data_IF_339496703688
#
_entry.id   IF_339496703688
#
_cell.length_a   1.000
_cell.length_b   1.000
_cell.length_c   1.000
_cell.angle_alpha   90.00
_cell.angle_beta   90.00
_cell.angle_gamma   90.00
#
_symmetry.space_group_name_H-M   'P 1'
#
loop_
_entity.id
_entity.type
_entity.pdbx_description
1 polymer ?
#
# COMPACT_ATOMS: atom_id res chain seq x y z
N UNK A 1 19.61 -6.97 17.66
CA UNK A 1 20.57 -6.49 16.66
C UNK A 1 20.69 -6.96 15.53
N UNK A 2 19.71 -7.12 14.50
CA UNK A 2 19.58 -7.57 12.75
C UNK A 2 18.69 -6.67 12.20
N UNK A 3 18.56 -5.70 12.50
CA UNK A 3 17.91 -5.02 11.35
C UNK A 3 18.37 -4.12 10.48
N UNK A 4 19.74 -3.92 10.67
CA UNK A 4 20.51 -3.12 9.81
C UNK A 4 21.13 -3.64 8.38
N UNK A 5 21.03 -4.64 7.86
CA UNK A 5 21.35 -5.18 7.09
C UNK A 5 19.78 -5.30 5.35
N UNK A 6 18.80 -5.18 6.20
CA UNK A 6 17.28 -5.18 4.91
C UNK A 6 17.72 -3.58 4.57
N UNK A 7 17.86 -2.63 5.67
CA UNK A 7 17.73 -1.11 5.01
C UNK A 7 18.49 -0.69 3.98
N UNK A 8 19.87 -1.61 4.14
CA UNK A 8 21.12 -1.07 2.83
C UNK A 8 20.42 -2.08 1.84
N UNK A 9 19.78 -3.32 1.58
CA UNK A 9 19.23 -3.65 0.64
C UNK A 9 18.20 -2.89 -0.43
N UNK A 10 17.56 -2.38 0.02
CA UNK A 10 16.50 -0.88 -0.57
C UNK A 10 17.34 -0.09 -1.13
N UNK A 11 18.32 0.33 -0.44
CA UNK A 11 19.22 1.42 -0.59
C UNK A 11 20.23 1.43 -1.78
N UNK A 12 20.53 -0.02 -1.78
CA UNK A 12 21.78 -0.50 -3.23
C UNK A 12 20.70 -0.32 -4.66
N UNK A 13 19.75 -0.65 -4.05
CA UNK A 13 18.45 -0.86 -5.94
C UNK A 13 18.27 0.34 -6.54
N UNK A 14 18.46 1.39 -5.25
CA UNK A 14 18.27 2.93 -5.80
C UNK A 14 19.77 3.75 -6.16
N UNK A 15 20.57 3.32 -5.94
CA UNK A 15 22.16 3.41 -6.53
C UNK A 15 22.25 3.39 -8.00
N UNK A 16 21.77 1.82 -8.23
CA UNK A 16 22.12 1.39 -9.76
C UNK A 16 20.75 1.91 -10.60
N UNK A 17 19.85 2.81 -10.45
CA UNK A 17 19.20 3.86 -11.04
C UNK A 17 19.86 4.63 -11.58
N UNK A 18 20.76 5.70 -10.52
CA UNK A 18 21.42 6.54 -11.21
C UNK A 18 22.93 6.32 -11.80
N UNK A 19 23.08 4.84 -11.93
CA UNK A 19 24.22 4.42 -12.82
C UNK A 19 24.47 4.47 -14.27
N UNK A 20 22.98 4.56 -15.12
CA UNK A 20 23.16 4.90 -16.39
C UNK A 20 22.01 5.68 -17.03
N UNK A 21 22.29 6.91 -16.24
CA UNK A 21 21.99 8.07 -16.43
C UNK A 21 23.43 9.27 -17.21
N UNK A 22 23.91 8.60 -17.87
CA UNK A 22 24.92 9.14 -18.73
C UNK A 22 24.58 10.14 -19.72
N UNK A 23 24.75 11.46 -19.57
CA UNK A 23 24.86 12.54 -20.86
C UNK A 23 23.58 12.70 -21.98
N UNK A 24 22.90 13.54 -21.81
CA UNK A 24 22.41 14.08 -22.51
C UNK A 24 22.35 15.86 -22.14
N UNK A 25 22.56 16.84 -22.89
CA UNK A 25 22.83 17.97 -23.18
C UNK A 25 21.15 19.15 -22.01
N UNK A 26 21.53 20.09 -22.10
CA UNK A 26 20.64 21.16 -21.00
C UNK A 26 19.73 21.22 -22.47
N UNK A 27 18.40 20.53 -22.25
CA UNK A 27 17.13 20.87 -22.90
C UNK A 27 16.41 21.70 -21.90
N UNK A 28 15.32 22.63 -21.70
CA UNK A 28 14.26 22.82 -20.96
C UNK A 28 13.66 21.53 -20.13
N UNK A 29 13.51 21.98 -19.17
CA UNK A 29 12.60 20.60 -18.22
C UNK A 29 11.26 20.62 -18.94
N UNK A 30 11.47 19.57 -20.19
CA UNK A 30 10.22 19.48 -20.88
C UNK A 30 9.42 18.10 -19.91
N UNK A 31 8.11 18.94 -19.95
CA UNK A 31 7.41 18.55 -19.64
C UNK A 31 7.35 16.57 -19.68
N UNK A 32 7.12 15.41 -18.87
CA UNK A 32 7.73 13.89 -19.15
C UNK A 32 6.26 14.01 -19.92
N UNK A 33 6.25 13.63 -21.65
CA UNK A 33 5.65 13.07 -22.43
C UNK A 33 3.78 12.10 -21.98
N UNK A 34 4.61 11.16 -20.85
CA UNK A 34 3.76 10.62 -20.10
C UNK A 34 2.66 10.97 -19.06
N UNK A 35 3.30 12.13 -19.02
CA UNK A 35 2.10 12.47 -17.89
C UNK A 35 0.91 13.50 -18.58
N UNK A 36 1.42 13.98 -19.76
CA UNK A 36 0.76 14.74 -20.79
C UNK A 36 -0.11 14.18 -21.27
N UNK A 37 -0.24 12.47 -21.84
CA UNK A 37 -1.20 12.54 -23.02
C UNK A 37 -1.08 11.06 -22.31
N UNK A 38 -2.20 10.78 -21.82
CA UNK A 38 -2.98 9.44 -21.98
C UNK A 38 -3.98 9.64 -22.54
N UNK A 39 -4.01 9.15 -24.28
CA UNK A 39 -4.81 9.27 -25.24
C UNK A 39 -5.90 8.69 -24.91
N UNK A 40 -7.02 9.60 -24.89
CA UNK A 40 -8.48 8.82 -24.57
C UNK A 40 -8.76 7.29 -24.71
N UNK A 41 -8.55 6.67 -23.85
CA UNK A 41 -9.12 5.09 -23.94
C UNK A 41 -9.61 5.78 -22.67
N UNK A 42 -10.82 5.28 -22.39
CA UNK A 42 -11.55 4.68 -21.36
C UNK A 42 -11.60 4.15 -20.31
N UNK A 43 -10.64 3.19 -20.84
CA UNK A 43 -10.40 1.57 -20.02
C UNK A 43 -9.18 1.49 -20.37
N UNK A 44 -8.40 1.52 -18.88
CA UNK A 44 -7.04 1.22 -18.98
C UNK A 44 -6.89 0.28 -17.28
N UNK A 45 -5.82 -0.58 -16.97
CA UNK A 45 -5.77 -1.38 -16.10
C UNK A 45 -4.29 -1.93 -16.32
N UNK A 46 -4.05 -2.90 -15.03
CA UNK A 46 -2.78 -3.40 -14.60
C UNK A 46 -3.07 -4.45 -13.49
N UNK A 47 -2.27 -6.08 -14.02
CA UNK A 47 -2.52 -7.02 -13.17
C UNK A 47 -1.09 -6.84 -12.35
N UNK A 48 -0.86 -7.30 -11.56
CA UNK A 48 0.22 -7.69 -10.52
C UNK A 48 0.12 -9.49 -10.04
N UNK A 49 1.75 -9.63 -9.72
CA UNK A 49 1.69 -10.75 -8.78
C UNK A 49 3.21 -10.43 -8.35
N UNK A 50 2.83 -10.57 -7.36
CA UNK A 50 3.83 -10.61 -6.10
C UNK A 50 4.73 -11.22 -5.25
N UNK A 51 5.40 -11.45 -4.79
CA UNK A 51 5.72 -12.20 -3.14
C UNK A 51 5.68 -10.77 -1.98
N UNK A 52 4.94 -11.26 -1.18
CA UNK A 52 4.59 -10.45 -0.22
C UNK A 52 4.56 -10.95 1.23
N UNK A 53 5.45 -10.64 2.35
CA UNK A 53 5.63 -10.92 3.49
C UNK A 53 5.29 -9.61 4.45
N UNK A 54 4.31 -10.05 5.17
CA UNK A 54 4.04 -9.02 6.15
C UNK A 54 3.92 -9.53 7.26
N UNK A 55 3.71 -9.07 8.90
CA UNK A 55 3.19 -8.58 9.90
C UNK A 55 2.58 -7.75 10.51
N UNK A 56 1.18 -8.09 10.86
CA UNK A 56 0.50 -6.48 11.58
C UNK A 56 0.11 -6.77 13.15
N UNK A 57 -0.83 -6.23 13.92
CA UNK A 57 -1.27 -6.06 15.32
C UNK A 57 -1.51 -7.66 15.09
N UNK A 58 -2.63 -8.07 14.64
CA UNK A 58 -3.28 -9.61 14.60
C UNK A 58 -2.50 -10.55 14.74
N UNK A 59 -0.55 -10.88 14.31
CA UNK A 59 -0.55 -11.78 14.15
C UNK A 59 0.66 -11.76 15.69
N UNK A 60 0.91 -10.77 16.25
CA UNK A 60 1.59 -10.84 18.13
C UNK A 60 2.73 -10.07 17.78
N UNK A 61 3.55 -10.85 18.52
CA UNK A 61 4.84 -10.80 18.49
C UNK A 61 5.71 -11.74 17.92
N UNK A 62 5.28 -12.85 17.60
CA UNK A 62 6.52 -13.94 16.54
C UNK A 62 5.87 -14.37 15.58
N UNK A 63 4.50 -14.13 14.85
CA UNK A 63 4.50 -14.02 13.70
C UNK A 63 4.83 -13.13 12.70
N UNK A 64 5.21 -13.81 11.66
CA UNK A 64 5.11 -12.99 10.05
C UNK A 64 4.96 -13.67 9.42
N UNK A 65 3.95 -13.09 8.28
CA UNK A 65 3.18 -13.94 7.20
C UNK A 65 4.10 -14.09 5.96
N UNK A 66 4.49 -15.12 5.03
CA UNK A 66 5.17 -14.81 3.84
C UNK A 66 3.74 -15.94 2.45
N UNK A 67 4.07 -15.07 1.74
CA UNK A 67 3.10 -15.74 0.56
C UNK A 67 2.77 -14.84 -0.74
N UNK A 68 1.99 -15.19 -1.74
CA UNK A 68 2.12 -14.53 -2.80
C UNK A 68 0.85 -14.02 -2.68
N UNK A 69 0.91 -12.44 -3.47
CA UNK A 69 -0.43 -11.84 -3.69
C UNK A 69 -0.72 -11.02 -5.40
N UNK A 70 -2.02 -11.35 -5.74
CA UNK A 70 -2.09 -11.09 -6.83
C UNK A 70 -3.14 -9.88 -6.92
N UNK A 71 -3.08 -9.14 -7.84
CA UNK A 71 -4.00 -8.06 -7.90
C UNK A 71 -4.33 -7.60 -9.52
N UNK A 72 -5.63 -6.94 -9.87
CA UNK A 72 -6.46 -6.70 -10.76
C UNK A 72 -6.41 -5.07 -10.48
N UNK A 73 -6.31 -4.39 -10.89
CA UNK A 73 -6.83 -2.83 -10.93
C UNK A 73 -7.01 -2.23 -12.30
N UNK A 74 -8.42 -1.30 -12.65
CA UNK A 74 -9.05 -1.38 -13.62
C UNK A 74 -9.14 0.68 -13.84
N UNK A 75 -9.25 1.52 -14.27
CA UNK A 75 -9.73 2.38 -14.27
C UNK A 75 -10.49 2.75 -15.88
N UNK A 76 -11.45 3.80 -15.33
CA UNK A 76 -12.54 4.50 -16.95
C UNK A 76 -12.03 5.66 -16.58
N UNK A 77 -11.90 6.23 -17.22
CA UNK A 77 -11.30 7.85 -17.54
C UNK A 77 -12.96 8.26 -18.24
N UNK A 78 -13.58 9.75 -17.70
CA UNK A 78 -14.71 10.20 -17.73
C UNK A 78 -14.21 10.83 -19.03
N UNK A 79 -14.72 10.89 -20.48
CA UNK A 79 -14.68 11.60 -21.38
C UNK A 79 -14.39 13.02 -21.21
N UNK A 80 -13.49 13.51 -20.39
CA UNK A 80 -12.92 15.03 -20.36
C UNK A 80 -11.46 15.50 -20.19
N UNK A 81 -11.06 15.42 -21.80
CA UNK A 81 -9.64 15.44 -21.25
C UNK A 81 -8.83 16.86 -20.27
N UNK A 82 -9.89 17.84 -20.52
CA UNK A 82 -9.64 18.86 -19.97
C UNK A 82 -9.48 18.84 -18.20
N UNK A 83 -10.31 17.80 -17.28
CA UNK A 83 -10.45 17.56 -16.01
C UNK A 83 -9.94 16.46 -14.98
N UNK A 84 -9.55 15.93 -16.46
CA UNK A 84 -8.81 14.31 -16.09
C UNK A 84 -9.31 13.67 -14.62
N UNK A 85 -10.78 13.52 -14.26
CA UNK A 85 -11.71 12.81 -13.84
C UNK A 85 -11.69 11.03 -14.11
N UNK A 86 -12.03 10.65 -13.10
CA UNK A 86 -12.12 8.84 -13.59
C UNK A 86 -12.55 7.85 -12.17
N UNK A 87 -13.08 7.39 -12.74
CA UNK A 87 -13.60 5.41 -11.99
C UNK A 87 -12.64 4.84 -11.79
N UNK A 88 -12.64 4.29 -10.37
CA UNK A 88 -11.58 3.10 -10.47
C UNK A 88 -12.16 1.75 -9.81
N UNK A 89 -12.21 0.81 -10.17
CA UNK A 89 -12.30 -0.56 -9.41
C UNK A 89 -10.89 -1.62 -9.54
N UNK A 90 -10.93 -2.39 -8.22
CA UNK A 90 -9.60 -3.52 -8.66
C UNK A 90 -9.90 -4.23 -7.28
N UNK A 91 -9.22 -5.15 -7.36
CA UNK A 91 -9.02 -5.77 -6.08
C UNK A 91 -8.12 -6.90 -5.87
N UNK A 92 -7.43 -7.25 -5.18
CA UNK A 92 -6.35 -7.94 -4.87
C UNK A 92 -6.53 -9.12 -3.95
N UNK A 93 -5.35 -10.21 -4.08
CA UNK A 93 -5.93 -11.76 -3.23
C UNK A 93 -4.50 -12.10 -2.35
N UNK A 94 -4.14 -12.20 -1.59
CA UNK A 94 -2.88 -12.81 -0.86
C UNK A 94 -3.08 -14.64 -0.28
N UNK A 95 -2.57 -15.17 -0.36
CA UNK A 95 -2.07 -16.32 0.15
C UNK A 95 -0.91 -16.07 1.01
N UNK A 96 -0.90 -16.98 2.53
CA UNK A 96 0.20 -16.60 2.91
C UNK A 96 0.10 -17.81 4.04
N UNK A 97 1.58 -17.82 4.93
CA UNK A 97 1.62 -19.51 5.46
C UNK A 97 2.09 -20.43 5.14
N UNK A 98 3.22 -19.71 4.00
CA UNK A 98 3.37 -20.71 3.14
C UNK A 98 4.39 -21.78 3.92
N UNK A 99 4.94 -21.04 5.10
CA UNK A 99 5.76 -22.48 6.17
C UNK A 99 5.00 -22.71 6.91
N UNK A 100 4.00 -22.99 6.43
CA UNK A 100 3.20 -24.17 7.47
C UNK A 100 2.69 -24.12 9.07
N UNK A 101 3.32 -22.10 9.17
CA UNK A 101 2.91 -22.28 10.32
C UNK A 101 1.45 -21.41 10.50
N UNK A 102 0.60 -22.22 11.22
CA UNK A 102 -0.10 -21.99 11.86
C UNK A 102 -0.36 -20.86 12.91
N UNK A 103 -1.61 -19.74 12.56
CA UNK A 103 -1.10 -18.51 12.91
C UNK A 103 -2.21 -18.96 14.69
N UNK A 104 -2.29 -20.20 14.97
CA UNK A 104 -3.77 -20.19 16.35
C UNK A 104 -2.68 -20.61 17.40
N UNK A 105 -3.20 -20.40 18.43
CA UNK A 105 -3.13 -20.72 19.85
C UNK A 105 -3.47 -22.06 20.40
N UNK A 106 -4.76 -22.71 19.53
CA UNK A 106 -5.35 -23.78 19.54
C UNK A 106 -4.57 -24.89 18.56
N UNK A 107 -3.16 -24.80 18.44
CA UNK A 107 -2.56 -26.29 17.89
C UNK A 107 -2.65 -26.46 16.04
N UNK A 108 -3.16 -25.63 15.11
CA UNK A 108 -4.07 -26.16 14.13
C UNK A 108 -3.19 -25.71 13.17
N UNK A 109 -1.91 -26.33 12.98
CA UNK A 109 -0.65 -25.66 12.57
C UNK A 109 -0.22 -25.64 10.30
N UNK A 110 -1.80 -25.96 10.04
CA UNK A 110 -1.56 -26.32 8.63
C UNK A 110 -2.78 -25.42 7.88
N UNK A 111 -3.36 -24.66 8.33
CA UNK A 111 -4.40 -23.21 7.42
C UNK A 111 -3.36 -22.09 6.69
N UNK A 112 -3.71 -22.23 5.70
CA UNK A 112 -2.92 -20.67 4.84
C UNK A 112 -4.18 -19.49 5.33
N UNK A 113 -3.58 -18.34 5.69
CA UNK A 113 -3.75 -17.13 5.82
C UNK A 113 -4.61 -16.83 4.23
N UNK A 114 -5.34 -16.17 4.26
CA UNK A 114 -6.22 -15.66 2.65
C UNK A 114 -6.60 -14.14 3.56
N UNK A 115 -5.91 -13.48 2.33
CA UNK A 115 -6.67 -12.12 2.29
C UNK A 115 -7.14 -11.81 1.16
N UNK A 116 -8.22 -11.05 0.94
CA UNK A 116 -9.13 -10.71 -0.42
C UNK A 116 -9.40 -9.27 0.50
N UNK A 117 -8.60 -8.07 -0.80
CA UNK A 117 -9.00 -6.36 -1.02
C UNK A 117 -10.03 -6.14 -2.47
N UNK A 118 -11.01 -5.10 -1.59
CA UNK A 118 -11.55 -4.38 -2.62
C UNK A 118 -11.60 -3.35 -2.61
N UNK A 119 -11.50 -2.24 -4.02
CA UNK A 119 -11.15 -0.96 -3.77
C UNK A 119 -11.84 -0.18 -4.73
N UNK A 120 -12.60 0.72 -4.62
CA UNK A 120 -13.52 1.17 -5.64
C UNK A 120 -13.88 2.58 -5.23
N UNK A 121 -13.38 3.72 -6.55
CA UNK A 121 -13.64 4.74 -6.18
C UNK A 121 -13.24 5.94 -6.93
N UNK A 122 -13.23 7.26 -7.16
CA UNK A 122 -12.72 8.27 -7.95
C UNK A 122 -11.60 8.81 -7.67
N UNK A 123 -10.97 9.48 -8.80
CA UNK A 123 -9.67 10.15 -8.70
C UNK A 123 -9.94 11.25 -9.91
N UNK A 124 -9.23 11.83 -9.76
CA UNK A 124 -8.37 12.96 -10.43
C UNK A 124 -6.99 13.18 -11.11
N UNK A 125 -6.25 12.95 -11.85
CA UNK A 125 -5.08 13.49 -12.21
C UNK A 125 -5.31 14.38 -13.65
N UNK A 126 -4.67 15.06 -13.17
CA UNK A 126 -4.01 16.84 -13.58
C UNK A 126 -3.58 15.90 -15.15
N UNK A 127 -4.22 16.82 -16.27
CA UNK A 127 -3.56 16.45 -17.56
C UNK A 127 -2.07 17.10 -18.20
N UNK A 128 -1.64 17.79 -16.77
CA UNK A 128 -1.09 19.03 -17.54
C UNK A 128 0.35 18.29 -16.39
N UNK A 129 1.34 18.92 -16.69
CA UNK A 129 2.70 19.16 -15.85
C UNK A 129 3.09 19.20 -14.62
N UNK A 130 1.98 20.30 -14.55
CA UNK A 130 1.71 20.65 -13.06
C UNK A 130 0.25 20.87 -12.50
N UNK A 131 -0.07 20.19 -11.45
CA UNK A 131 -1.57 20.75 -10.93
C UNK A 131 -1.86 19.60 -9.78
N UNK A 132 -3.04 20.03 -9.15
CA UNK A 132 -3.45 18.74 -8.19
C UNK A 132 -4.15 17.27 -8.55
N UNK A 133 -3.61 16.39 -8.37
CA UNK A 133 -3.99 15.24 -7.80
C UNK A 133 -4.99 15.06 -6.53
N UNK A 134 -6.16 14.25 -7.17
CA UNK A 134 -6.52 13.80 -6.31
C UNK A 134 -7.87 12.59 -6.11
N UNK A 135 -8.10 11.70 -5.25
CA UNK A 135 -8.86 10.81 -5.44
C UNK A 135 -9.54 10.26 -3.66
N UNK A 136 -10.33 9.81 -4.19
CA UNK A 136 -11.29 9.06 -2.75
C UNK A 136 -11.61 7.61 -3.12
N UNK A 137 -11.32 6.49 -2.50
CA UNK A 137 -11.71 5.17 -2.89
C UNK A 137 -12.41 4.78 -1.18
N UNK A 138 -13.03 3.78 -1.61
CA UNK A 138 -13.65 2.93 -0.48
C UNK A 138 -12.96 1.48 -0.35
N UNK A 139 -12.12 1.16 0.49
CA UNK A 139 -11.56 -0.26 0.45
C UNK A 139 -12.16 -1.31 1.64
N UNK A 140 -12.12 -2.59 1.15
CA UNK A 140 -12.79 -3.47 1.98
C UNK A 140 -11.66 -4.54 2.06
N UNK A 141 -11.45 -5.19 3.57
CA UNK A 141 -10.95 -6.82 3.68
C UNK A 141 -11.95 -7.41 3.77
N UNK A 142 -11.83 -8.65 3.43
CA UNK A 142 -11.99 -10.00 3.92
C UNK A 142 -10.76 -10.97 4.11
N UNK A 143 -11.21 -11.40 5.58
CA UNK A 143 -10.06 -12.43 5.71
C UNK A 143 -10.52 -13.76 6.24
N UNK A 144 -9.97 -14.38 6.01
CA UNK A 144 -10.13 -16.15 6.34
C UNK A 144 -8.91 -16.64 7.12
N UNK A 145 -8.99 -16.75 8.48
CA UNK A 145 -7.85 -17.83 9.22
C UNK A 145 -6.49 -16.37 9.37
N UNK A 146 -7.47 -15.06 10.01
CA UNK A 146 -6.35 -13.57 10.66
C UNK A 146 -5.47 -13.96 11.60
N UNK A 147 -4.45 -13.40 11.63
CA UNK A 147 -4.19 -13.27 12.72
C UNK A 147 -3.53 -14.73 13.72
N UNK A 148 -3.23 -14.84 15.20
CA UNK A 148 -3.30 -15.70 15.68
C UNK A 148 -4.33 -16.45 16.17
N UNK A 149 -5.82 -16.32 16.31
CA UNK A 149 -6.33 -16.79 16.27
C UNK A 149 -7.49 -17.21 15.18
N UNK A 150 -6.77 -16.95 13.90
CA UNK A 150 -7.69 -17.67 12.98
C UNK A 150 -8.64 -17.60 12.43
N UNK A 151 -9.12 -15.90 12.74
CA UNK A 151 -10.57 -15.79 12.60
C UNK A 151 -10.95 -14.94 11.47
N UNK A 152 -11.93 -14.83 10.78
CA UNK A 152 -12.49 -14.19 9.65
C UNK A 152 -13.10 -13.12 9.79
N UNK A 153 -12.45 -12.04 10.15
CA UNK A 153 -13.12 -10.34 9.99
C UNK A 153 -13.51 -9.91 8.48
N UNK A 154 -14.13 -9.05 8.21
CA UNK A 154 -14.33 -8.63 7.31
C UNK A 154 -14.64 -6.65 7.85
N UNK A 155 -13.51 -5.79 7.07
CA UNK A 155 -13.95 -4.42 7.60
C UNK A 155 -13.43 -3.57 6.82
N UNK A 156 -13.64 -2.06 6.71
CA UNK A 156 -13.15 -1.37 5.19
C UNK A 156 -13.05 -0.16 5.82
N UNK A 157 -11.78 0.75 5.03
CA UNK A 157 -12.10 2.03 5.41
C UNK A 157 -12.07 2.63 4.14
N UNK A 158 -12.18 4.43 4.34
CA UNK A 158 -12.08 5.23 3.35
C UNK A 158 -10.81 5.78 3.26
N UNK A 159 -10.49 5.65 1.99
CA UNK A 159 -8.89 6.37 2.11
C UNK A 159 -9.06 7.84 1.06
N UNK A 160 -8.74 8.79 1.11
CA UNK A 160 -8.20 9.87 0.72
C UNK A 160 -6.78 10.66 0.32
N UNK A 161 -6.65 10.66 -1.23
CA UNK A 161 -5.59 11.63 -1.26
C UNK A 161 -5.50 12.70 -2.14
N UNK A 162 -4.39 13.15 -1.64
CA UNK A 162 -4.14 15.31 -1.99
C UNK A 162 -2.74 15.28 -2.20
N UNK A 163 -2.64 15.60 -3.89
CA UNK A 163 -1.25 15.51 -4.23
C UNK A 163 -0.99 17.05 -4.99
N UNK A 164 -0.36 17.53 -4.72
CA UNK A 164 0.36 18.53 -6.20
C UNK A 164 1.75 18.05 -6.94
N UNK A 165 1.35 17.78 -8.03
CA UNK A 165 2.23 18.05 -9.56
C UNK A 165 3.16 19.11 -9.73
N UNK A 166 4.48 18.97 -9.40
CA UNK A 166 5.54 19.86 -9.53
C UNK A 166 6.04 19.62 -10.99
N UNK A 167 6.74 21.03 -11.51
CA UNK A 167 7.38 20.43 -13.04
C UNK A 167 8.70 20.10 -12.93
N UNK A 168 8.92 19.11 -13.50
CA UNK A 168 10.20 18.32 -13.34
C UNK A 168 9.74 16.33 -12.80
N UNK A 169 8.45 16.90 -12.56
CA UNK A 169 7.79 15.16 -12.11
C UNK A 169 7.82 14.35 -10.85
N UNK A 170 8.00 15.55 -9.74
CA UNK A 170 7.47 15.29 -8.68
C UNK A 170 6.20 15.72 -7.98
N UNK A 171 5.82 14.85 -7.27
CA UNK A 171 4.51 15.73 -6.26
C UNK A 171 4.56 15.24 -5.26
N UNK A 172 4.24 16.35 -4.24
CA UNK A 172 3.71 16.27 -2.97
C UNK A 172 2.49 16.28 -2.33
N UNK A 173 1.99 15.39 -1.52
CA UNK A 173 0.68 15.72 -1.09
C UNK A 173 0.75 15.01 0.30
N UNK A 174 -0.59 14.81 0.59
CA UNK A 174 -1.09 14.23 1.74
C UNK A 174 -2.32 12.81 1.42
N UNK A 175 -2.20 11.77 1.91
CA UNK A 175 -2.89 10.73 2.23
C UNK A 175 -3.63 10.25 3.33
N UNK A 176 -4.67 9.87 3.43
CA UNK A 176 -5.45 9.83 5.19
C UNK A 176 -6.13 8.68 4.84
N UNK A 177 -6.15 7.62 5.62
CA UNK A 177 -7.42 6.35 5.72
C UNK A 177 -8.24 6.68 7.40
N UNK A 178 -9.42 6.31 6.93
CA UNK A 178 -10.65 6.43 8.08
C UNK A 178 -11.37 5.39 8.06
N UNK A 179 -11.01 4.61 9.18
CA UNK A 179 -12.04 3.24 9.55
C UNK A 179 -13.33 3.43 9.62
N UNK A 180 -14.01 2.13 9.15
CA UNK A 180 -15.68 2.78 8.67
C UNK A 180 -16.53 1.82 9.95
N UNK A 181 -15.65 0.75 9.94
CA UNK A 181 -16.57 -0.23 10.81
C UNK A 181 -15.12 -0.98 12.02
N UNK A 182 -15.91 -1.20 12.74
CA UNK A 182 -15.13 -2.62 13.63
C UNK A 182 -15.69 -3.83 13.26
N UNK A 183 -15.10 -4.84 13.19
CA UNK A 183 -15.34 -6.08 13.37
C UNK A 183 -14.62 -6.59 14.40
N UNK A 184 -16.08 -7.36 15.07
CA UNK A 184 -15.88 -8.49 16.75
C UNK A 184 -16.40 -9.62 16.03
N UNK A 185 -15.32 -10.93 16.89
CA UNK A 185 -15.36 -11.95 16.51
C UNK A 185 -14.98 -12.66 17.80
N UNK A 186 -15.49 -13.69 17.53
CA UNK A 186 -14.85 -14.59 19.20
C UNK A 186 -13.84 -15.53 18.75
N UNK A 187 -12.94 -15.74 19.61
CA UNK A 187 -11.79 -16.19 19.54
C UNK A 187 -11.28 -17.41 20.78
N UNK A 188 -11.87 -18.34 21.24
CA UNK A 188 -12.12 -19.26 22.62
C UNK A 188 -12.65 -18.48 23.54
N UNK A 189 -13.91 -18.04 23.22
CA UNK A 189 -14.89 -17.02 24.46
C UNK A 189 -14.47 -15.81 24.56
N UNK A 190 -13.19 -15.44 23.93
CA UNK A 190 -12.48 -14.02 24.05
C UNK A 190 -13.21 -13.32 23.01
N UNK A 191 -13.91 -11.62 23.21
CA UNK A 191 -14.24 -11.00 22.31
C UNK A 191 -12.88 -10.12 21.45
N UNK A 192 -12.88 -10.82 20.40
CA UNK A 192 -11.27 -9.81 19.82
C UNK A 192 -12.42 -8.98 18.81
N UNK A 193 -11.99 -7.66 18.80
CA UNK A 193 -12.31 -6.60 17.51
C UNK A 193 -11.46 -6.54 16.77
N UNK A 194 -11.12 -5.78 15.44
CA UNK A 194 -10.84 -5.81 14.43
C UNK A 194 -11.08 -4.33 13.55
N UNK A 195 -10.40 -3.11 13.14
CA UNK A 195 -10.78 -2.37 12.29
C UNK A 195 -9.18 -2.00 11.45
N UNK A 196 -9.32 -1.67 10.65
CA UNK A 196 -8.36 -0.29 10.02
C UNK A 196 -7.98 0.80 10.70
N UNK A 197 -6.83 0.73 10.86
CA UNK A 197 -5.70 1.83 11.62
C UNK A 197 -6.17 3.57 10.70
N UNK A 198 -6.65 4.54 11.08
CA UNK A 198 -7.20 5.67 10.44
C UNK A 198 -5.32 5.69 10.92
N UNK A 199 -5.24 6.91 9.66
CA UNK A 199 -3.48 7.28 9.36
C UNK A 199 -3.45 8.19 8.88
N UNK A 200 -2.72 9.25 8.87
CA UNK A 200 -2.39 10.15 7.77
C UNK A 200 -1.11 10.06 7.62
N UNK A 201 -0.67 10.78 6.02
CA UNK A 201 0.78 10.52 5.82
C UNK A 201 0.99 11.71 4.74
N UNK A 202 2.30 12.50 4.87
CA UNK A 202 2.48 13.09 3.65
C UNK A 202 3.33 12.12 2.89
N UNK A 203 3.46 12.65 1.95
CA UNK A 203 4.30 12.05 0.40
C UNK A 203 4.95 12.67 -0.27
N UNK A 204 6.30 12.07 -0.68
CA UNK A 204 6.56 12.64 -2.00
C UNK A 204 6.67 11.64 -3.02
N UNK A 205 6.35 11.43 -4.28
CA UNK A 205 6.57 10.97 -5.49
C UNK A 205 7.72 12.16 -6.38
N UNK A 206 8.70 10.60 -7.13
CA UNK A 206 9.09 11.15 -8.03
C UNK A 206 8.90 10.52 -9.90
N UNK A 207 8.60 10.88 -10.78
CA UNK A 207 8.79 10.18 -12.01
C UNK A 207 10.05 10.09 -12.79
N UNK A 208 10.35 9.57 -13.01
CA UNK A 208 12.14 9.74 -13.75
C UNK A 208 11.45 9.36 -15.11
N UNK A 209 12.50 10.31 -16.14
CA UNK A 209 12.38 10.33 -17.09
C UNK A 209 12.17 9.02 -18.23
N UNK A 210 13.28 8.15 -17.29
CA UNK A 210 12.79 6.31 -17.99
C UNK A 210 11.02 5.67 -17.66
N UNK A 211 10.33 6.58 -17.19
CA UNK A 211 9.25 5.82 -16.63
C UNK A 211 9.31 5.35 -15.50
N UNK A 212 9.97 5.20 -14.95
CA UNK A 212 10.13 4.47 -13.35
C UNK A 212 9.18 5.61 -12.44
N UNK A 213 8.73 4.91 -11.47
CA UNK A 213 8.38 6.37 -10.22
C UNK A 213 8.95 5.54 -8.81
N UNK A 214 8.67 6.12 -8.27
CA UNK A 214 9.14 6.20 -6.54
C UNK A 214 8.32 7.16 -5.76
N UNK A 215 7.97 6.60 -4.82
CA UNK A 215 7.09 7.30 -3.48
C UNK A 215 7.50 6.59 -2.64
N UNK A 216 7.68 7.70 -1.55
CA UNK A 216 7.79 7.81 0.24
C UNK A 216 7.26 8.38 0.91
N UNK A 217 6.52 7.83 1.90
CA UNK A 217 5.59 8.56 2.61
C UNK A 217 5.87 8.54 4.17
N UNK A 218 5.23 9.39 4.77
CA UNK A 218 5.53 9.26 6.44
C UNK A 218 4.66 9.97 7.17
N UNK A 219 4.14 8.96 8.16
CA UNK A 219 2.94 9.58 9.04
C UNK A 219 2.81 8.92 10.74
N UNK A 220 1.37 9.13 10.75
CA UNK A 220 1.42 8.69 12.16
C UNK A 220 -0.67 8.61 11.62
N UNK A 221 -0.86 7.01 12.68
CA UNK A 221 -2.21 6.92 12.93
C UNK A 221 -2.62 8.41 14.05
N UNK A 222 -4.00 8.33 14.06
CA UNK A 222 -4.53 9.64 14.76
C UNK A 222 -5.77 9.30 15.48
N UNK A 223 -6.58 8.07 15.37
CA UNK A 223 -7.13 7.65 16.33
C UNK A 223 -6.49 6.75 17.19
N UNK A 224 -7.15 6.65 18.76
CA UNK A 224 -7.06 6.09 19.94
C UNK A 224 -6.99 4.41 19.42
N UNK A 225 -6.22 3.71 19.79
CA UNK A 225 -6.08 2.46 19.50
C UNK A 225 -7.41 1.24 19.82
N UNK A 226 -7.80 0.03 19.77
CA UNK A 226 -8.25 -1.02 20.43
C UNK A 226 -7.96 -1.38 21.37
N UNK A 227 -6.97 -1.34 21.45
CA UNK A 227 -6.19 -2.14 22.88
C UNK A 227 -5.54 -1.08 23.83
N UNK A 228 -6.12 0.13 23.83
CA UNK A 228 -5.32 1.55 24.67
C UNK A 228 -6.16 2.12 25.18
N UNK A 229 -6.61 2.26 26.20
CA UNK A 229 -7.81 3.25 26.49
C UNK A 229 -7.21 4.68 26.57
N UNK A 230 -5.70 5.33 26.13
CA UNK A 230 -5.24 6.25 26.16
C UNK A 230 -4.45 6.93 24.81
N UNK A 231 -3.98 5.66 24.42
CA UNK A 231 -3.22 5.71 23.22
C UNK A 231 -3.63 5.37 21.83
N UNK A 232 -2.51 5.40 21.03
CA UNK A 232 -2.43 5.18 19.34
C UNK A 232 -2.26 4.07 18.88
N UNK A 233 -2.97 3.78 17.81
CA UNK A 233 -2.96 2.12 17.21
C UNK A 233 -1.07 1.65 17.12
N UNK A 234 -0.02 2.86 17.04
CA UNK A 234 1.02 2.98 16.68
C UNK A 234 1.60 3.88 16.65
N UNK A 235 2.77 4.36 17.04
CA UNK A 235 3.83 5.71 16.74
C UNK A 235 3.68 6.64 15.79
N UNK A 236 4.68 6.10 14.57
CA UNK A 236 4.49 6.98 13.46
C UNK A 236 4.80 5.60 12.06
N UNK A 237 4.63 6.27 11.20
CA UNK A 237 4.27 5.28 9.96
C UNK A 237 5.31 5.52 9.15
N UNK A 238 6.05 4.87 8.27
CA UNK A 238 6.61 5.14 7.10
C UNK A 238 6.97 4.07 6.11
N UNK A 239 6.85 4.42 4.74
CA UNK A 239 6.92 3.60 3.72
C UNK A 239 7.44 3.99 2.37
N UNK A 240 7.63 3.27 1.51
CA UNK A 240 7.97 3.21 -0.23
C UNK A 240 7.56 1.93 -0.89
N UNK A 241 7.33 2.93 -2.39
CA UNK A 241 7.08 2.09 -2.96
C UNK A 241 7.67 2.33 -4.58
N UNK A 242 7.83 1.43 -5.55
CA UNK A 242 8.47 1.84 -6.63
C UNK A 242 7.82 1.08 -7.62
N UNK A 243 7.55 1.54 -8.78
CA UNK A 243 7.31 0.68 -10.01
C UNK A 243 8.43 1.27 -11.55
N UNK A 244 9.01 0.21 -12.07
CA UNK A 244 10.61 0.56 -12.77
C UNK A 244 9.89 -0.71 -14.09
N UNK A 245 9.90 0.50 -15.40
CA UNK A 245 9.32 -0.03 -16.48
C UNK A 245 10.08 -1.28 -16.96
N UNK A 246 9.75 -2.01 -17.77
CA UNK A 246 10.82 -3.16 -18.09
C UNK A 246 10.77 -3.40 -19.75
N UNK A 247 9.72 -3.31 -20.03
CA UNK A 247 8.84 -3.36 -21.16
C UNK A 247 7.96 -1.96 -21.28
N UNK A 248 6.90 -2.03 -22.68
CA UNK A 248 6.28 -1.12 -22.54
C UNK A 248 5.33 -1.37 -21.94
N UNK A 249 4.58 -2.93 -21.41
CA UNK A 249 3.54 -3.33 -20.54
C UNK A 249 4.55 -3.91 -19.26
N UNK A 250 5.37 -4.12 -19.07
CA UNK A 250 5.95 -4.73 -17.92
C UNK A 250 6.67 -4.20 -17.41
N UNK A 251 6.61 -3.71 -15.62
CA UNK A 251 7.14 -3.85 -14.67
C UNK A 251 7.32 -3.89 -13.35
N UNK A 252 8.58 -4.24 -13.22
CA UNK A 252 9.04 -4.49 -11.38
C UNK A 252 8.55 -3.46 -11.07
N UNK A 253 7.81 -3.83 -9.82
CA UNK A 253 7.06 -3.49 -8.99
C UNK A 253 7.56 -3.81 -7.43
N UNK A 254 7.48 -3.01 -6.48
CA UNK A 254 8.01 -3.01 -4.53
C UNK A 254 7.31 -2.15 -4.17
N UNK A 255 6.76 -2.58 -2.50
CA UNK A 255 6.55 -1.38 -1.56
C UNK A 255 6.96 -2.16 -0.65
N UNK A 256 7.07 -1.37 0.72
CA UNK A 256 6.83 -1.61 1.86
C UNK A 256 6.80 -0.27 2.90
N UNK A 257 6.60 -1.14 4.03
CA UNK A 257 6.06 -0.10 5.16
C UNK A 257 6.24 0.06 6.60
N UNK A 258 6.45 0.26 7.54
CA UNK A 258 6.13 -0.06 8.95
C UNK A 258 5.77 0.81 9.21
N UNK A 259 5.25 0.61 10.43
CA UNK A 259 4.34 0.88 11.67
C UNK A 259 4.91 0.82 12.78
N UNK A 260 5.72 2.09 14.04
CA UNK A 260 6.05 1.56 15.07
C UNK A 260 5.42 1.52 15.69
N UNK A 261 5.07 0.52 16.56
CA UNK A 261 4.83 0.18 18.33
C UNK A 261 4.43 1.38 18.97
N UNK A 262 3.12 1.16 19.58
CA UNK A 262 2.36 2.41 20.79
C UNK A 262 3.88 2.40 21.65
N UNK A 263 3.58 3.59 22.30
CA UNK A 263 4.22 3.94 23.55
C UNK A 263 3.25 3.60 24.82
N UNK A 264 3.60 3.13 25.91
CA UNK A 264 3.15 3.41 27.35
C UNK A 264 3.49 2.20 28.25
N UNK A 265 3.37 2.34 29.27
CA UNK A 265 4.16 1.32 30.56
C UNK A 265 3.86 -0.08 30.49
N UNK A 266 2.07 0.27 29.67
CA UNK A 266 1.87 -1.86 29.60
C UNK A 266 2.34 -2.40 28.30
N UNK A 267 3.61 -1.65 27.58
CA UNK A 267 3.94 -2.07 26.50
C UNK A 267 5.48 -2.25 26.27
N UNK A 268 5.93 -2.52 27.69
CA UNK A 268 7.71 -2.59 27.83
C UNK A 268 7.93 -3.99 27.20
N UNK A 269 6.71 -4.72 27.28
CA UNK A 269 7.74 -6.39 26.41
C UNK A 269 6.66 -6.36 24.73
N UNK A 270 5.84 -5.57 24.72
CA UNK A 270 5.26 -6.17 23.71
C UNK A 270 5.46 -5.38 22.41
N UNK A 271 6.20 -6.49 21.32
CA UNK A 271 6.58 -5.91 19.91
C UNK A 271 5.23 -5.32 19.04
N UNK A 272 4.69 -5.02 19.19
CA UNK A 272 3.40 -4.37 18.64
C UNK A 272 3.92 -3.57 17.28
N UNK A 273 4.65 -3.64 16.58
CA UNK A 273 4.85 -2.75 15.28
C UNK A 273 3.98 -3.70 14.28
N UNK A 274 4.37 -3.58 13.32
CA UNK A 274 3.66 -3.73 12.12
C UNK A 274 4.17 -3.51 10.64
N UNK A 275 4.28 -4.40 9.87
CA UNK A 275 5.59 -3.99 8.81
C UNK A 275 5.10 -4.97 7.88
N UNK A 276 5.27 -4.19 6.35
CA UNK A 276 5.00 -5.11 5.02
C UNK A 276 6.27 -4.98 4.15
N UNK A 277 6.22 -5.91 3.41
CA UNK A 277 7.21 -5.58 1.99
C UNK A 277 6.93 -6.54 0.71
N UNK A 278 6.48 -5.68 -0.24
CA UNK A 278 6.03 -7.03 -1.26
C UNK A 278 7.26 -6.59 -2.06
N UNK A 279 7.53 -7.06 -3.51
CA UNK A 279 8.34 -7.62 -4.86
C UNK A 279 7.33 -8.35 -5.50
N UNK A 280 7.31 -7.70 -7.21
CA UNK A 280 6.76 -8.77 -8.25
C UNK A 280 6.87 -7.94 -9.56
N UNK A 281 5.65 -8.52 -10.24
CA UNK A 281 5.80 -7.89 -11.62
C UNK A 281 4.44 -7.51 -11.72
N UNK A 282 4.10 -6.36 -12.67
CA UNK A 282 2.91 -5.60 -13.08
C UNK A 282 2.94 -5.74 -14.57
N UNK A 283 2.07 -5.93 -15.04
CA UNK A 283 1.37 -5.84 -16.22
C UNK A 283 0.46 -5.19 -16.82
N UNK A 284 0.69 -4.04 -17.55
CA UNK A 284 -0.28 -2.98 -17.47
C UNK A 284 -0.93 -2.91 -19.28
N UNK A 285 -1.85 -2.75 -19.01
CA UNK A 285 -2.99 -2.99 -20.54
C UNK A 285 -3.80 -1.81 -20.68
N UNK A 286 -4.72 -1.75 -22.20
CA UNK A 286 -5.34 -0.29 -21.93
C UNK A 286 -5.15 0.80 -22.64
N UNK A 287 -5.45 1.74 -22.41
CA UNK A 287 -4.77 2.77 -22.83
C UNK A 287 -3.44 3.55 -21.57
N UNK A 288 -3.14 2.54 -20.93
CA UNK A 288 -2.42 2.98 -20.03
C UNK A 288 -0.83 2.06 -20.23
N UNK A 289 0.34 3.05 -20.44
CA UNK A 289 1.83 2.22 -20.60
C UNK A 289 2.17 1.91 -19.33
N UNK A 290 3.09 1.32 -19.42
CA UNK A 290 3.89 0.68 -18.39
C UNK A 290 4.60 2.15 -17.73
N UNK A 291 4.72 2.43 -16.46
CA UNK A 291 4.93 3.68 -15.91
C UNK A 291 4.42 4.84 -15.72
N UNK A 292 2.67 4.55 -15.89
CA UNK A 292 2.16 6.18 -15.69
C UNK A 292 0.79 5.26 -14.87
N UNK A 293 0.75 6.44 -13.97
CA UNK A 293 0.26 5.91 -12.36
C UNK A 293 -1.94 6.54 -13.04
N UNK A 294 -2.39 6.03 -13.24
CA UNK A 294 -3.49 6.74 -14.24
C UNK A 294 -4.67 6.52 -12.82
N UNK A 295 -4.41 6.31 -11.47
CA UNK A 295 -5.53 6.18 -10.67
C UNK A 295 -4.68 5.62 -9.25
N UNK A 296 -5.22 5.57 -7.84
CA UNK A 296 -4.73 5.49 -6.82
C UNK A 296 -4.33 3.85 -6.68
N UNK A 297 -3.25 3.46 -5.35
CA UNK A 297 -2.76 2.01 -5.40
C UNK A 297 -3.73 1.72 -4.93
N UNK A 298 -4.15 0.15 -5.41
CA UNK A 298 -4.88 -0.94 -4.56
C UNK A 298 -4.77 -0.64 -2.74
N UNK A 299 -5.75 -1.08 -2.26
CA UNK A 299 -5.86 -1.91 -0.74
C UNK A 299 -4.96 -3.03 -1.06
N UNK A 300 -3.32 -3.10 0.01
CA UNK A 300 -2.98 -4.37 0.13
C UNK A 300 -2.00 -3.97 1.84
N UNK A 301 -1.15 -4.96 2.67
CA UNK A 301 -0.51 -4.93 3.25
C UNK A 301 -0.23 -3.52 4.30
N UNK A 302 0.53 -2.81 3.06
CA UNK A 302 1.64 -1.31 3.19
C UNK A 302 0.51 -0.28 3.18
N UNK A 303 -0.95 -0.28 3.05
CA UNK A 303 -1.71 0.98 3.13
C UNK A 303 -2.93 0.61 3.41
N UNK A 304 -3.24 -0.84 3.72
CA UNK A 304 -4.70 -1.07 5.03
C UNK A 304 -4.09 -1.48 6.04
N UNK A 305 -3.30 -1.14 7.24
CA UNK A 305 -3.08 -1.39 8.29
C UNK A 305 -4.18 -1.90 9.28
N UNK A 306 -4.04 -2.93 10.08
CA UNK A 306 -4.58 -3.85 11.19
C UNK A 306 -5.10 -3.58 12.64
N UNK A 307 -5.85 -2.87 12.71
CA UNK A 307 -5.88 -2.21 14.28
C UNK A 307 -6.76 -3.43 15.36
N UNK A 308 -6.07 -4.08 16.57
CA UNK A 308 -7.02 -5.43 17.33
C UNK A 308 -6.90 -4.87 18.70
N UNK A 309 -7.59 -5.46 19.74
CA UNK A 309 -7.61 -5.54 20.82
C UNK A 309 -6.55 -6.58 21.94
N UNK A 310 -6.53 -7.25 20.73
CA UNK A 310 -5.41 -8.67 21.44
C UNK A 310 -4.48 -7.91 22.17
N UNK A 311 -4.43 -8.46 23.23
CA UNK A 311 -3.00 -8.10 24.23
C UNK A 311 -2.19 -9.68 24.08
N UNK A 312 -0.89 -9.52 23.92
CA UNK A 312 -0.50 -10.87 24.08
C UNK A 312 1.31 -10.34 24.67
#
# INVERSE_FOLDING_TARGET
MRISKLAFSCLSVMLLSNLMAVDQKKKEPSCPKFLGSCPCFPVGGDVALSLDSFRSLPEGSWAGNFGAFSSLNLAIGIPNEKYGFGVQVGGSYGLYDWEGRGSNASGNTKAFQQQAFLTGGLFRMTPGCSGFNAGIVYDVMFNKRLGVFAVNPTFGQLRGQLGYLIKGGNEVGVWSTINTCVAQREADEIPVKFRAVSQVNLFWSHYFKNKAQMQLWAGTPYRRGLMYTSGRAGRYIFGASFKAPLTTSLSVVGHGSYMAAASGPAFQESKNYAANVSFGLNYSFGGCKSGQRPYLPLADNSNFLVDTNLNQ
#
